data_IF_917666011169
#
_entry.id   IF_917666011169
#
_cell.length_a   1.000
_cell.length_b   1.000
_cell.length_c   1.000
_cell.angle_alpha   90.00
_cell.angle_beta   90.00
_cell.angle_gamma   90.00
#
_symmetry.space_group_name_H-M   'P 1'
#
loop_
_entity.id
_entity.type
_entity.pdbx_description
1 polymer ?
#
# COMPACT_ATOMS: atom_id res chain seq x y z
N UNK A 1 5.82 8.86 -20.37
CA UNK A 1 4.62 8.13 -20.25
C UNK A 1 3.67 7.96 -19.38
N UNK A 2 2.77 8.64 -19.57
CA UNK A 2 1.44 8.40 -18.64
C UNK A 2 0.54 7.09 -18.90
N UNK A 3 0.81 6.35 -17.65
CA UNK A 3 0.27 5.62 -17.29
C UNK A 3 -1.16 5.15 -18.40
N UNK A 4 -2.14 4.79 -18.97
CA UNK A 4 -2.49 4.59 -20.23
C UNK A 4 -3.67 4.94 -18.76
N UNK A 5 -5.30 5.22 -18.92
CA UNK A 5 -6.08 5.81 -18.16
C UNK A 5 -6.92 4.11 -18.13
N UNK A 6 -6.24 3.44 -17.18
CA UNK A 6 -6.59 1.86 -16.81
C UNK A 6 -7.05 2.59 -15.69
N UNK A 7 -8.82 2.13 -15.61
CA UNK A 7 -9.26 2.31 -14.59
C UNK A 7 -8.61 1.42 -13.61
N UNK A 8 -8.27 1.87 -12.42
CA UNK A 8 -7.63 0.72 -10.98
C UNK A 8 -9.00 0.89 -10.11
N UNK A 9 -9.08 0.19 -9.91
CA UNK A 9 -10.43 -0.78 -8.82
C UNK A 9 -9.43 -0.60 -7.35
N UNK A 10 -9.82 0.05 -6.73
CA UNK A 10 -9.79 0.25 -5.26
C UNK A 10 -10.24 -0.33 -4.10
N UNK A 11 -9.77 -1.34 -3.27
CA UNK A 11 -10.07 -2.03 -2.38
C UNK A 11 -11.31 -0.83 -1.30
N UNK A 12 -11.85 -1.53 -0.37
CA UNK A 12 -12.48 0.05 0.57
C UNK A 12 -11.80 -0.66 1.99
N UNK A 13 -11.01 -1.93 1.98
CA UNK A 13 -10.35 -2.08 2.85
C UNK A 13 -8.60 -1.21 3.32
N UNK A 14 -8.79 -0.99 2.27
CA UNK A 14 -8.00 1.33 2.02
C UNK A 14 -8.49 1.99 2.71
N UNK A 15 -7.68 2.71 3.57
CA UNK A 15 -7.88 3.53 4.20
C UNK A 15 -6.86 4.12 5.38
N UNK A 16 -7.36 5.52 5.44
CA UNK A 16 -6.27 5.92 6.75
C UNK A 16 -6.09 5.43 8.25
N UNK A 17 -4.88 4.84 8.29
CA UNK A 17 -4.88 4.47 9.57
C UNK A 17 -3.54 5.30 10.61
N UNK A 18 -3.83 5.25 11.51
CA UNK A 18 -3.17 6.49 12.55
C UNK A 18 -2.74 5.27 14.05
N UNK A 19 -1.52 4.91 13.80
CA UNK A 19 -0.57 4.26 14.86
C UNK A 19 0.32 5.04 15.33
N UNK A 20 0.37 5.03 16.92
CA UNK A 20 1.57 5.63 17.30
C UNK A 20 1.84 7.33 16.78
N UNK A 21 0.82 8.37 17.12
CA UNK A 21 0.68 9.16 16.52
C UNK A 21 1.17 9.75 14.79
N UNK A 22 1.41 8.55 14.13
CA UNK A 22 1.63 8.21 12.91
C UNK A 22 0.56 7.96 11.75
N UNK A 23 0.30 8.60 10.74
CA UNK A 23 -0.94 8.42 10.33
C UNK A 23 -0.53 8.26 8.68
N UNK A 24 -1.15 6.93 8.12
CA UNK A 24 -0.59 6.73 6.64
C UNK A 24 -1.56 6.19 6.22
N UNK A 25 -2.11 6.30 5.11
CA UNK A 25 -2.97 6.08 4.25
C UNK A 25 -2.70 4.65 3.33
N UNK A 26 -3.22 3.54 3.71
CA UNK A 26 -3.35 2.41 2.47
C UNK A 26 -4.04 2.55 1.85
N UNK A 27 -3.38 1.91 0.48
CA UNK A 27 -3.79 2.10 -0.90
C UNK A 27 -4.01 0.58 -1.62
N UNK A 28 -5.14 -0.12 -1.47
CA UNK A 28 -4.97 -0.82 -1.79
C UNK A 28 -5.88 -1.10 -3.52
N UNK A 29 -4.97 -1.33 -4.13
CA UNK A 29 -5.41 -1.16 -6.04
C UNK A 29 -5.17 -2.22 -6.46
N UNK A 30 -5.89 -2.59 -7.68
CA UNK A 30 -5.24 -3.48 -8.78
C UNK A 30 -5.85 -2.87 -10.35
N UNK A 31 -5.13 -3.25 -11.57
CA UNK A 31 -5.76 -2.67 -12.77
C UNK A 31 -7.12 -3.62 -12.93
N UNK A 32 -8.07 -2.65 -13.19
CA UNK A 32 -9.21 -3.22 -13.33
C UNK A 32 -9.51 -3.97 -14.65
N UNK A 33 -10.40 -4.83 -15.31
CA UNK A 33 -10.99 -5.65 -15.98
C UNK A 33 -9.56 -6.79 -16.24
N UNK A 34 -8.90 -6.83 -15.01
CA UNK A 34 -7.76 -8.01 -15.25
C UNK A 34 -8.11 -8.87 -14.09
N UNK A 35 -8.05 -9.82 -14.18
CA UNK A 35 -7.31 -11.12 -12.93
C UNK A 35 -6.11 -10.48 -12.33
N UNK A 36 -5.72 -9.41 -12.36
CA UNK A 36 -4.37 -9.04 -11.87
C UNK A 36 -4.73 -8.75 -10.56
N UNK A 37 -3.10 -9.20 -9.58
CA UNK A 37 -3.38 -8.92 -8.13
C UNK A 37 -3.29 -7.55 -7.86
N UNK A 38 -3.64 -7.93 -6.45
CA UNK A 38 -3.83 -6.81 -5.71
C UNK A 38 -2.33 -5.79 -5.74
N UNK A 39 -2.21 -4.64 -5.46
CA UNK A 39 -1.12 -4.00 -5.31
C UNK A 39 -1.54 -2.96 -3.93
N UNK A 40 -0.44 -3.54 -2.76
CA UNK A 40 -0.34 -2.39 -1.69
C UNK A 40 0.22 -1.54 -1.72
N UNK A 41 0.12 -0.10 -1.73
CA UNK A 41 0.69 1.04 -1.43
C UNK A 41 -0.07 1.60 -0.13
N UNK A 42 1.57 2.52 0.48
CA UNK A 42 0.82 2.90 2.07
C UNK A 42 1.50 4.33 1.56
N UNK A 43 0.63 5.71 1.61
CA UNK A 43 1.05 6.70 1.63
C UNK A 43 1.22 7.34 3.22
N UNK A 44 2.06 8.38 3.39
CA UNK A 44 2.69 9.06 4.31
C UNK A 44 2.17 9.87 4.64
N UNK A 45 2.25 10.40 5.73
CA UNK A 45 1.69 12.33 5.65
C UNK A 45 2.81 13.16 5.36
N UNK A 46 4.13 12.79 5.15
CA UNK A 46 5.56 13.44 4.95
C UNK A 46 5.25 13.70 3.50
N UNK A 47 4.44 13.10 2.38
CA UNK A 47 4.14 12.75 1.16
C UNK A 47 5.24 11.10 0.59
N UNK A 48 5.88 10.69 1.50
CA UNK A 48 6.56 9.63 1.82
C UNK A 48 5.18 8.35 1.17
N UNK A 49 5.71 7.56 0.24
CA UNK A 49 5.17 6.27 -0.07
C UNK A 49 5.86 4.91 -0.33
N UNK A 50 5.43 3.86 0.36
CA UNK A 50 6.15 2.38 -0.13
C UNK A 50 4.85 2.22 -0.98
N UNK A 51 5.08 1.46 -1.97
CA UNK A 51 4.25 0.07 -2.77
C UNK A 51 5.46 -0.90 -3.08
N UNK A 52 4.33 -2.11 -2.16
CA UNK A 52 5.42 -3.24 -2.07
C UNK A 52 5.38 -4.44 -3.44
N UNK A 53 6.95 -4.45 -3.52
CA UNK A 53 7.00 -5.21 -4.94
C UNK A 53 6.11 -6.80 -4.91
N UNK A 54 5.58 -7.12 -4.38
CA UNK A 54 4.82 -8.21 -4.03
C UNK A 54 3.70 -8.15 -3.85
N UNK A 55 2.70 -8.58 -4.62
CA UNK A 55 1.09 -8.41 -5.19
C UNK A 55 0.46 -9.82 -4.50
N UNK A 56 -0.59 -9.45 -4.31
CA UNK A 56 -1.57 -9.93 -3.74
C UNK A 56 -2.91 -10.74 -3.97
N UNK A 57 -3.36 -11.99 -3.92
CA UNK A 57 -4.42 -12.95 -4.71
C UNK A 57 -5.91 -11.98 -3.79
N UNK A 58 -5.89 -11.27 -3.03
CA UNK A 58 -6.99 -10.57 -2.30
C UNK A 58 -6.33 -9.46 -1.50
N UNK A 59 -7.49 -8.38 -1.14
CA UNK A 59 -6.86 -7.07 -0.99
C UNK A 59 -7.07 -7.42 0.61
N UNK A 60 -7.42 -8.28 1.49
CA UNK A 60 -7.06 -8.73 2.86
C UNK A 60 -5.84 -9.15 2.45
N UNK A 61 -5.10 -9.78 2.25
CA UNK A 61 -3.89 -10.23 1.75
C UNK A 61 -2.67 -9.36 2.16
N UNK A 62 -3.25 -8.59 0.99
CA UNK A 62 -2.70 -7.33 0.94
C UNK A 62 -2.84 -6.44 2.63
N UNK A 63 -3.50 -6.11 3.23
CA UNK A 63 -4.07 -5.76 4.25
C UNK A 63 -3.41 -6.55 5.44
N UNK A 64 -3.31 -7.79 5.72
CA UNK A 64 -2.20 -8.62 6.44
C UNK A 64 -1.04 -8.46 6.66
N UNK A 65 -0.60 -7.83 5.57
CA UNK A 65 0.72 -7.65 4.96
C UNK A 65 1.15 -6.84 5.26
N UNK A 66 0.46 -5.74 5.67
CA UNK A 66 0.55 -4.09 5.94
C UNK A 66 0.79 -4.16 7.41
N UNK A 67 -0.48 -4.91 7.89
CA UNK A 67 -0.57 -5.14 9.81
C UNK A 67 1.18 -6.23 10.44
N UNK A 68 1.28 -6.82 9.49
CA UNK A 68 2.34 -8.01 9.65
C UNK A 68 3.48 -6.90 9.68
N UNK A 69 3.71 -5.92 9.18
CA UNK A 69 5.18 -4.89 8.59
C UNK A 69 4.88 -3.98 10.19
N UNK A 70 3.65 -3.33 10.02
CA UNK A 70 3.59 -2.47 11.32
C UNK A 70 3.80 -3.34 12.61
N UNK A 71 3.19 -4.24 12.97
CA UNK A 71 3.54 -5.11 13.99
C UNK A 71 4.90 -5.44 14.55
N UNK A 72 5.85 -5.98 13.49
CA UNK A 72 6.83 -6.78 13.48
C UNK A 72 8.07 -5.30 13.66
N UNK A 73 7.54 -4.31 12.36
CA UNK A 73 8.86 -3.03 12.60
C UNK A 73 7.82 -1.35 12.94
N UNK A 74 6.91 -1.84 13.01
CA UNK A 74 6.11 -0.37 13.05
C UNK A 74 5.91 0.22 12.33
N UNK A 75 4.42 1.25 12.14
CA UNK A 75 4.24 2.19 11.40
C UNK A 75 5.64 3.00 10.46
N UNK A 76 5.67 3.55 11.53
CA UNK A 76 7.35 4.43 11.29
C UNK A 76 7.90 3.98 9.83
N UNK A 77 8.38 2.43 10.37
CA UNK A 77 9.37 1.83 9.45
C UNK A 77 8.44 2.06 8.27
N UNK A 78 7.19 2.25 7.76
CA UNK A 78 5.99 2.47 6.72
C UNK A 78 6.21 3.94 6.43
N UNK A 79 7.18 4.65 6.81
CA UNK A 79 7.43 6.05 6.08
C UNK A 79 8.94 6.19 6.19
N UNK A 80 9.69 5.73 6.66
CA UNK A 80 11.22 5.95 6.51
C UNK A 80 12.11 5.56 5.57
N UNK A 81 11.33 4.18 5.28
CA UNK A 81 12.40 3.52 4.79
C UNK A 81 11.62 2.61 2.81
N UNK A 82 11.79 3.48 2.37
CA UNK A 82 11.29 3.70 1.11
C UNK A 82 12.86 2.84 0.85
N UNK A 83 13.66 2.62 0.29
CA UNK A 83 14.61 1.81 -1.11
C UNK A 83 14.26 2.16 -2.11
N UNK A 84 14.50 3.76 -2.27
CA UNK A 84 14.12 4.25 -3.40
C UNK A 84 15.39 3.31 -4.73
N UNK A 85 14.95 2.36 -5.35
CA UNK A 85 15.45 1.19 -6.25
C UNK A 85 16.11 2.00 -7.38
N UNK A 86 17.19 1.65 -7.06
CA UNK A 86 18.35 2.48 -8.11
C UNK A 86 18.42 1.54 -8.95
#
# INVERSE_FOLDING_TARGET
>A
MSIPDRELETSPLGGAITRDGQTVTVHIYRFAYTEDEWTLEVVGIDRSHIVWDETFESDLDAYEAFERAVAKDGIRSLTEDAPAGH
#
